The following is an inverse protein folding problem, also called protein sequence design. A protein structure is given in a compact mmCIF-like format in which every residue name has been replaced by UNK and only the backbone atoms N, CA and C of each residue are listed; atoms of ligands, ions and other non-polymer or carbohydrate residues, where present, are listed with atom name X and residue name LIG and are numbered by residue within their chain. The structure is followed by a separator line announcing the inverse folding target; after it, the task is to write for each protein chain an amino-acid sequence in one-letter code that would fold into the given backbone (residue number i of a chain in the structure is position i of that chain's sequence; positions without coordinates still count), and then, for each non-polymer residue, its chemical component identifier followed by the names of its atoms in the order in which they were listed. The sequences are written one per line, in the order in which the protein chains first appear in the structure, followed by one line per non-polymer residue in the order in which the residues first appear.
data_IF_757272251397
#
_entry.id   IF_757272251397
#
_cell.length_a   1.000
_cell.length_b   1.000
_cell.length_c   1.000
_cell.angle_alpha   90.00
_cell.angle_beta   90.00
_cell.angle_gamma   90.00
#
_symmetry.space_group_name_H-M   'P 1'
#
loop_
_entity.id
_entity.type
_entity.pdbx_description
1 polymer ?
#
# COMPACT_ATOMS: atom_id res chain seq x y z
N UNK A 1 54.03 51.93 -5.24
CA UNK A 1 53.88 52.99 -4.55
C UNK A 1 52.67 53.49 -5.37
N UNK A 2 51.74 53.72 -3.99
CA UNK A 2 51.44 54.90 -3.11
C UNK A 2 51.21 56.23 -4.19
N UNK A 3 49.72 56.37 -4.74
CA UNK A 3 49.17 57.34 -3.53
C UNK A 3 47.68 57.88 -4.36
N UNK A 4 46.88 58.46 -3.67
CA UNK A 4 45.92 58.14 -2.88
C UNK A 4 44.80 59.31 -2.82
N UNK A 5 43.64 59.53 -2.15
CA UNK A 5 42.78 60.51 -1.92
C UNK A 5 41.49 60.44 -2.75
N UNK A 6 40.28 60.28 -1.75
CA UNK A 6 39.62 60.51 -0.38
C UNK A 6 38.81 61.85 -0.44
N UNK A 7 37.34 61.51 -0.28
CA UNK A 7 36.57 61.74 0.89
C UNK A 7 35.22 61.99 0.51
N UNK A 8 34.65 61.30 1.26
CA UNK A 8 33.70 61.85 2.21
C UNK A 8 32.25 62.66 1.84
N UNK A 9 30.70 62.52 1.61
CA UNK A 9 30.20 61.75 3.08
C UNK A 9 29.28 62.25 2.82
N UNK A 10 28.09 61.30 2.90
CA UNK A 10 26.60 61.55 3.99
C UNK A 10 25.85 60.35 3.36
N UNK A 11 25.22 60.13 4.76
CA UNK A 11 24.54 58.99 5.32
C UNK A 11 23.08 60.48 5.88
N UNK A 12 21.73 60.17 6.01
CA UNK A 12 21.62 59.03 6.87
C UNK A 12 19.70 58.27 6.57
N UNK A 13 19.75 57.30 7.33
CA UNK A 13 18.06 57.15 7.68
C UNK A 13 17.57 56.01 7.27
N UNK A 14 18.03 54.11 7.46
CA UNK A 14 17.13 54.29 8.85
C UNK A 14 15.70 53.05 8.37
N UNK A 15 15.93 51.72 8.28
CA UNK A 15 14.77 50.77 9.00
C UNK A 15 15.15 49.55 9.32
N UNK A 16 15.60 49.57 10.46
CA UNK A 16 15.86 48.39 10.84
C UNK A 16 14.87 46.98 10.68
N UNK A 17 14.75 45.82 10.17
CA UNK A 17 15.25 44.61 11.75
C UNK A 17 15.14 43.41 10.42
N UNK A 18 15.90 42.62 11.01
CA UNK A 18 16.14 41.41 10.92
C UNK A 18 15.11 40.02 10.75
N UNK A 19 15.78 39.32 9.47
CA UNK A 19 15.42 38.03 9.60
C UNK A 19 13.95 37.59 10.12
N UNK A 20 13.91 36.78 9.02
CA UNK A 20 13.34 35.13 8.91
C UNK A 20 13.27 33.95 7.86
N UNK A 21 13.72 33.08 7.75
CA UNK A 21 13.49 31.89 7.08
C UNK A 21 12.09 31.79 7.59
N UNK A 22 11.29 31.79 6.18
CA UNK A 22 10.56 30.67 6.33
C UNK A 22 9.65 29.92 5.26
N UNK A 23 10.17 28.71 5.42
CA UNK A 23 9.30 27.38 4.34
C UNK A 23 8.16 27.15 4.23
N UNK A 24 7.66 26.89 3.22
CA UNK A 24 6.10 26.41 3.30
C UNK A 24 5.11 27.39 3.04
N UNK A 25 4.81 26.83 1.96
CA UNK A 25 2.99 27.01 1.83
C UNK A 25 3.09 25.97 0.82
N UNK A 26 3.16 24.89 0.35
CA UNK A 26 2.12 23.91 0.07
C UNK A 26 0.71 23.91 0.63
N UNK A 27 0.19 24.54 -0.49
CA UNK A 27 -1.37 24.42 0.12
C UNK A 27 -2.05 23.35 0.14
N UNK A 28 -1.97 22.72 1.85
CA UNK A 28 -2.55 21.86 2.21
C UNK A 28 -3.98 21.82 1.45
N UNK A 29 -4.71 20.64 0.97
CA UNK A 29 -6.01 20.78 -0.14
C UNK A 29 -6.44 19.65 1.36
N UNK A 30 -6.47 20.09 2.65
CA UNK A 30 -7.21 19.06 3.40
C UNK A 30 -8.80 19.07 3.41
N UNK A 31 -9.17 17.89 2.45
CA UNK A 31 -10.32 17.23 2.14
C UNK A 31 -11.04 16.87 3.41
N UNK A 32 -11.40 17.21 4.25
CA UNK A 32 -12.12 16.83 5.50
C UNK A 32 -13.32 16.33 4.95
N UNK A 33 -13.36 14.73 4.96
CA UNK A 33 -14.48 14.03 4.48
C UNK A 33 -14.87 13.78 5.81
N UNK A 34 -16.34 14.52 6.35
CA UNK A 34 -16.86 14.65 7.34
C UNK A 34 -18.15 13.19 7.55
N UNK A 35 -17.00 12.05 7.47
CA UNK A 35 -17.87 10.93 7.61
C UNK A 35 -19.32 10.93 8.96
N UNK A 36 -20.05 11.04 8.69
CA UNK A 36 -21.27 11.52 9.86
C UNK A 36 -21.23 10.01 10.06
N UNK A 37 -21.46 9.86 11.55
CA UNK A 37 -21.83 8.75 12.12
C UNK A 37 -23.09 7.65 11.32
N UNK A 38 -23.97 8.42 10.74
CA UNK A 38 -25.48 7.80 9.81
C UNK A 38 -24.12 7.36 8.87
N UNK A 39 -23.25 7.34 8.30
CA UNK A 39 -22.75 6.48 6.93
C UNK A 39 -22.17 5.14 7.95
N UNK A 40 -21.00 5.33 9.09
CA UNK A 40 -21.19 4.31 9.66
C UNK A 40 -21.88 3.54 10.04
N UNK A 41 -22.72 3.71 10.28
CA UNK A 41 -24.12 3.10 11.19
C UNK A 41 -24.43 2.13 9.07
N UNK A 42 -24.62 2.84 8.32
CA UNK A 42 -24.54 2.36 7.52
C UNK A 42 -23.54 1.11 6.90
N UNK A 43 -22.42 1.55 6.65
CA UNK A 43 -21.74 0.63 6.11
C UNK A 43 -21.61 -0.57 7.27
N UNK A 44 -21.99 -0.43 8.30
CA UNK A 44 -22.16 -1.45 9.58
C UNK A 44 -23.22 -2.55 9.11
N UNK A 45 -24.22 -1.70 9.29
CA UNK A 45 -25.28 -2.44 8.46
C UNK A 45 -25.47 -2.89 6.79
N UNK A 46 -24.70 -2.92 6.36
CA UNK A 46 -24.35 -3.51 5.06
C UNK A 46 -23.25 -4.36 5.29
N UNK A 47 -22.66 -4.05 5.90
CA UNK A 47 -21.65 -5.39 6.55
C UNK A 47 -22.42 -6.61 7.41
N UNK A 48 -22.74 -6.45 8.15
CA UNK A 48 -23.64 -7.04 9.00
C UNK A 48 -24.76 -7.98 7.56
N UNK A 49 -25.54 -7.22 7.30
CA UNK A 49 -26.31 -7.68 6.06
C UNK A 49 -25.46 -8.32 4.89
N UNK A 50 -24.48 -8.00 4.63
CA UNK A 50 -23.21 -9.26 3.52
C UNK A 50 -22.90 -10.36 4.34
N UNK A 51 -22.80 -10.03 6.20
CA UNK A 51 -22.38 -11.37 6.90
C UNK A 51 -23.52 -12.11 6.76
N UNK A 52 -24.97 -11.54 7.15
CA UNK A 52 -25.74 -12.89 7.49
C UNK A 52 -26.37 -13.83 6.21
N UNK A 53 -25.85 -13.44 5.13
CA UNK A 53 -26.29 -14.35 3.83
C UNK A 53 -25.31 -15.57 3.61
N UNK A 54 -24.63 -15.79 4.75
CA UNK A 54 -23.03 -16.20 4.64
C UNK A 54 -23.08 -18.13 4.92
N UNK A 55 -23.50 -19.12 4.85
CA UNK A 55 -22.96 -20.11 5.27
C UNK A 55 -21.52 -20.09 5.89
N UNK A 56 -20.68 -20.49 7.00
CA UNK A 56 -19.44 -20.37 6.97
C UNK A 56 -18.44 -20.93 6.13
N UNK A 57 -17.82 -20.47 5.22
CA UNK A 57 -17.23 -21.40 3.89
C UNK A 57 -16.47 -22.01 5.26
N UNK A 58 -16.32 -23.25 5.29
CA UNK A 58 -15.73 -24.58 5.73
C UNK A 58 -14.48 -24.64 5.47
N UNK A 59 -13.92 -23.86 4.60
CA UNK A 59 -12.71 -23.46 4.50
C UNK A 59 -11.67 -22.86 5.30
N UNK A 60 -10.72 -24.01 4.60
CA UNK A 60 -9.35 -23.87 6.00
C UNK A 60 -8.54 -22.94 5.47
N UNK A 61 -7.57 -21.87 5.43
CA UNK A 61 -6.67 -21.71 4.75
C UNK A 61 -5.48 -22.88 4.48
N UNK A 62 -4.81 -23.06 3.59
CA UNK A 62 -3.77 -24.02 2.96
C UNK A 62 -2.88 -23.70 4.25
N UNK A 63 -1.70 -25.08 4.83
CA UNK A 63 -0.81 -24.04 5.58
C UNK A 63 -0.02 -24.00 4.60
N UNK A 64 0.98 -22.70 4.70
CA UNK A 64 1.96 -22.56 3.58
C UNK A 64 3.20 -22.81 4.16
N UNK A 65 3.54 -23.47 2.75
CA UNK A 65 4.88 -24.28 3.50
C UNK A 65 6.00 -22.88 2.34
N UNK A 66 7.45 -23.38 2.47
CA UNK A 66 7.84 -22.37 1.13
C UNK A 66 8.29 -23.26 -0.07
N UNK A 67 7.53 -24.32 0.01
CA UNK A 67 7.14 -24.87 -1.58
C UNK A 67 5.92 -24.30 -2.20
N UNK A 68 4.94 -24.13 -0.88
CA UNK A 68 3.69 -23.45 -1.74
C UNK A 68 3.84 -21.92 -2.21
N UNK A 69 5.02 -21.48 -1.22
CA UNK A 69 5.49 -19.36 -1.97
C UNK A 69 6.41 -19.89 -2.96
N UNK A 70 6.46 -20.97 -3.64
CA UNK A 70 7.44 -20.97 -5.11
C UNK A 70 6.19 -20.51 -6.16
N UNK A 71 6.95 -19.83 -6.93
CA UNK A 71 6.62 -19.23 -8.00
C UNK A 71 5.73 -20.26 -9.38
N UNK A 72 4.79 -20.16 -8.67
CA UNK A 72 4.36 -21.44 -9.71
C UNK A 72 2.60 -20.82 -10.19
N UNK A 73 2.71 -19.91 -11.60
CA UNK A 73 2.14 -20.42 -12.56
C UNK A 73 2.60 -20.09 -13.88
N UNK A 74 4.31 -19.92 -13.72
CA UNK A 74 5.06 -19.94 -14.38
C UNK A 74 4.87 -18.53 -15.40
N UNK A 75 5.72 -17.47 -15.46
CA UNK A 75 5.40 -16.61 -16.72
C UNK A 75 4.71 -16.41 -17.01
N UNK A 76 3.75 -15.73 -16.65
CA UNK A 76 1.90 -15.10 -16.90
C UNK A 76 1.84 -15.09 -18.18
N UNK A 77 3.13 -14.30 -18.72
CA UNK A 77 3.08 -13.68 -20.45
C UNK A 77 3.10 -12.11 -19.80
N UNK A 78 3.23 -11.75 -18.85
CA UNK A 78 3.21 -10.61 -18.61
C UNK A 78 4.67 -9.92 -18.54
N UNK A 79 4.55 -9.19 -19.66
CA UNK A 79 6.36 -8.31 -20.10
C UNK A 79 6.66 -7.79 -18.57
N UNK A 80 8.12 -7.87 -18.15
CA UNK A 80 8.49 -7.03 -16.70
C UNK A 80 8.20 -5.64 -16.88
N UNK A 81 8.05 -4.64 -17.92
CA UNK A 81 7.31 -3.75 -17.98
C UNK A 81 5.94 -3.67 -17.21
N UNK A 82 5.25 -4.15 -17.61
CA UNK A 82 3.80 -4.20 -17.07
C UNK A 82 3.57 -4.90 -15.57
N UNK A 83 4.40 -5.43 -15.06
CA UNK A 83 4.68 -5.94 -13.57
C UNK A 83 5.13 -4.74 -12.91
N UNK A 84 6.57 -4.30 -13.47
CA UNK A 84 6.42 -2.80 -13.01
C UNK A 84 5.42 -1.76 -12.81
N UNK A 85 4.95 -1.53 -13.57
CA UNK A 85 3.37 -0.73 -13.68
C UNK A 85 2.79 -0.58 -12.87
N UNK A 86 2.24 -2.31 -12.91
CA UNK A 86 1.30 -3.16 -11.59
C UNK A 86 1.96 -3.06 -10.23
N UNK A 87 2.79 -3.03 -10.11
CA UNK A 87 3.85 -3.24 -8.45
C UNK A 87 3.67 -1.47 -7.89
N UNK A 88 4.12 -0.57 -9.20
CA UNK A 88 3.53 0.96 -8.89
C UNK A 88 2.03 1.02 -8.46
N UNK A 89 1.39 0.38 -9.26
CA UNK A 89 -0.09 0.45 -8.89
C UNK A 89 -0.43 -0.07 -7.59
N UNK A 90 0.04 -0.97 -7.23
CA UNK A 90 -0.63 -1.50 -5.76
C UNK A 90 0.06 -0.21 -4.84
N UNK A 91 1.17 0.19 -5.05
CA UNK A 91 2.01 1.18 -3.74
C UNK A 91 1.03 2.51 -3.67
N UNK A 92 0.68 3.07 -4.81
CA UNK A 92 0.26 4.28 -5.05
C UNK A 92 -1.24 3.96 -4.63
N UNK A 93 -2.18 2.36 -4.93
CA UNK A 93 -3.55 2.41 -4.31
C UNK A 93 -3.71 2.19 -2.37
N UNK A 94 -2.82 1.46 -2.04
CA UNK A 94 -1.99 1.66 -1.16
C UNK A 94 -2.19 3.08 0.13
N UNK A 95 -1.28 3.67 -0.92
CA UNK A 95 -0.64 4.96 -0.24
C UNK A 95 -1.76 5.72 -0.19
N UNK A 96 -2.96 5.89 -1.32
CA UNK A 96 -4.02 6.87 -1.51
C UNK A 96 -5.42 6.45 -0.64
N UNK A 97 -5.54 4.91 0.00
CA UNK A 97 -6.66 4.49 0.79
C UNK A 97 -5.90 4.26 2.11
N UNK A 98 -4.42 4.23 2.82
CA UNK A 98 -4.39 3.95 3.85
C UNK A 98 -3.15 4.54 4.52
N UNK A 99 -2.69 5.63 4.30
CA UNK A 99 -1.54 6.48 4.16
C UNK A 99 -0.01 6.19 3.43
N UNK A 100 1.20 6.51 4.42
CA UNK A 100 2.49 6.10 4.11
C UNK A 100 2.31 4.58 3.88
N UNK A 101 3.57 4.00 2.79
CA UNK A 101 4.00 2.92 2.45
C UNK A 101 4.50 2.21 3.68
N UNK A 102 4.40 1.61 4.33
CA UNK A 102 4.80 0.14 5.18
C UNK A 102 5.82 -0.12 4.95
N UNK A 103 6.73 -0.48 6.51
CA UNK A 103 8.05 -1.03 6.32
C UNK A 103 7.69 -2.52 6.41
N UNK A 104 8.86 -2.98 6.23
CA UNK A 104 8.83 -4.54 6.33
C UNK A 104 8.31 -5.10 7.57
N UNK A 105 8.75 -4.59 9.02
CA UNK A 105 8.77 -5.23 9.95
C UNK A 105 6.77 -4.67 10.50
N UNK A 106 6.32 -4.00 10.09
CA UNK A 106 4.94 -3.64 10.28
C UNK A 106 4.03 -5.12 9.66
N UNK A 107 4.50 -4.62 8.04
CA UNK A 107 3.82 -6.21 7.23
C UNK A 107 4.15 -7.47 8.63
N UNK A 108 5.21 -8.04 8.70
CA UNK A 108 5.49 -9.17 9.73
C UNK A 108 4.60 -8.96 11.07
N UNK A 109 4.55 -7.78 11.64
CA UNK A 109 3.82 -7.46 12.57
C UNK A 109 1.88 -7.76 12.82
N UNK A 110 1.47 -7.40 11.74
CA UNK A 110 0.36 -7.04 11.50
C UNK A 110 -0.57 -7.74 10.35
N UNK A 111 -1.21 -8.77 10.90
CA UNK A 111 -2.25 -9.38 9.83
C UNK A 111 -2.82 -8.85 8.71
N UNK A 112 -3.74 -7.29 9.62
CA UNK A 112 -4.28 -6.26 9.08
C UNK A 112 -3.32 -5.72 7.99
N UNK A 113 -1.85 -5.13 8.00
CA UNK A 113 -1.27 -4.74 6.95
C UNK A 113 -1.33 -5.41 5.86
N UNK A 114 -0.80 -7.01 6.19
CA UNK A 114 -0.94 -8.22 5.18
C UNK A 114 -1.47 -8.20 4.43
N UNK A 115 -2.92 -8.57 5.17
CA UNK A 115 -4.19 -8.79 4.75
C UNK A 115 -4.71 -7.16 3.41
N UNK A 116 -4.25 -5.90 3.91
CA UNK A 116 -4.27 -4.97 2.87
C UNK A 116 -4.02 -5.18 1.76
N UNK A 117 -2.52 -5.65 1.54
CA UNK A 117 -1.23 -5.61 0.73
C UNK A 117 -1.97 -7.02 0.05
N UNK A 118 -1.78 -8.08 0.25
CA UNK A 118 -2.57 -9.60 -0.37
C UNK A 118 -4.04 -8.94 -1.23
N UNK A 119 -4.90 -7.83 -0.76
CA UNK A 119 -6.05 -7.91 -1.08
C UNK A 119 -5.89 -7.16 -2.48
N UNK A 120 -4.79 -6.02 -2.59
CA UNK A 120 -4.53 -5.44 -3.52
C UNK A 120 -3.49 -6.21 -4.42
N UNK A 121 -2.55 -7.11 -4.32
CA UNK A 121 -1.97 -8.74 -5.24
C UNK A 121 -2.93 -9.04 -5.67
N UNK A 122 -3.93 -9.49 -5.11
CA UNK A 122 -5.16 -10.61 -5.89
C UNK A 122 -6.15 -9.57 -6.92
N UNK A 123 -6.01 -8.12 -6.43
CA UNK A 123 -6.93 -7.37 -7.41
C UNK A 123 -6.06 -7.09 -8.71
N UNK A 124 -4.65 -7.20 -8.46
CA UNK A 124 -3.93 -6.67 -9.19
C UNK A 124 -3.40 -7.79 -10.48
N UNK A 125 -3.76 -9.51 -10.18
CA UNK A 125 -3.78 -10.74 -10.80
C UNK A 125 -4.59 -10.34 -11.73
N UNK A 126 -3.60 -11.53 -12.33
CA UNK A 126 -3.78 -11.75 -14.47
C UNK A 126 -5.49 -12.13 -14.76
N UNK A 127 -6.43 -11.29 -15.26
CA UNK A 127 -7.91 -11.44 -15.08
C UNK A 127 -8.34 -12.23 -16.42
N UNK A 128 -7.56 -12.79 -16.78
CA UNK A 128 -7.77 -13.66 -17.85
C UNK A 128 -7.41 -15.49 -17.35
N UNK A 129 -6.69 -15.40 -16.25
CA UNK A 129 -6.93 -16.59 -15.20
C UNK A 129 -8.10 -16.39 -14.30
N UNK A 130 -8.93 -17.59 -13.84
CA UNK A 130 -9.90 -17.42 -13.20
C UNK A 130 -9.51 -17.65 -11.54
N UNK A 131 -9.77 -16.64 -10.94
CA UNK A 131 -9.24 -16.83 -9.58
C UNK A 131 -10.43 -17.83 -8.89
N UNK A 132 -9.55 -18.46 -8.24
CA UNK A 132 -10.29 -19.32 -6.62
C UNK A 132 -11.45 -18.42 -5.97
N UNK A 133 -12.62 -19.25 -5.95
CA UNK A 133 -13.51 -18.11 -5.48
C UNK A 133 -13.38 -17.74 -3.96
N UNK A 134 -12.38 -18.88 -3.41
CA UNK A 134 -12.19 -18.41 -1.95
C UNK A 134 -11.78 -17.17 -1.82
N UNK A 135 -10.90 -16.67 -2.65
CA UNK A 135 -9.94 -15.04 -2.77
C UNK A 135 -11.19 -14.05 -2.56
N UNK A 136 -12.49 -14.43 -3.54
CA UNK A 136 -13.51 -12.90 -3.08
C UNK A 136 -13.67 -12.68 -1.73
N UNK A 137 -13.13 -13.48 -0.86
CA UNK A 137 -13.76 -13.86 0.76
C UNK A 137 -12.55 -12.62 1.43
N UNK A 138 -12.45 -11.47 1.76
CA UNK A 138 -11.40 -10.92 2.97
C UNK A 138 -11.35 -11.97 3.66
N UNK A 139 -12.23 -12.63 4.31
CA UNK A 139 -11.87 -12.73 5.80
C UNK A 139 -11.00 -14.48 4.99
N UNK A 140 -10.97 -15.01 4.07
CA UNK A 140 -9.96 -16.05 3.87
C UNK A 140 -8.87 -15.53 3.70
N UNK A 141 -8.24 -14.37 2.46
CA UNK A 141 -7.41 -13.41 2.52
C UNK A 141 -6.22 -13.10 4.12
N UNK A 142 -7.51 -12.54 5.16
CA UNK A 142 -7.05 -12.39 6.09
C UNK A 142 -6.57 -13.63 6.96
N UNK A 143 -7.18 -14.77 7.45
CA UNK A 143 -6.94 -16.35 7.66
C UNK A 143 -5.38 -16.61 7.10
N UNK A 144 -5.43 -16.24 5.61
CA UNK A 144 -4.08 -16.47 4.94
C UNK A 144 -2.49 -15.33 5.92
N UNK A 145 -3.27 -14.34 6.26
CA UNK A 145 -1.83 -13.34 6.43
C UNK A 145 -1.69 -13.24 8.19
N UNK A 146 -2.87 -14.44 8.52
CA UNK A 146 -2.66 -14.55 10.06
C UNK A 146 -1.15 -15.96 10.13
N UNK A 147 -0.77 -16.51 8.71
CA UNK A 147 0.10 -17.12 8.74
C UNK A 147 1.74 -16.46 8.69
N UNK A 148 2.50 -16.48 9.57
CA UNK A 148 3.69 -15.33 9.93
C UNK A 148 4.63 -15.64 8.48
N UNK A 149 4.91 -17.28 8.03
CA UNK A 149 5.57 -17.71 7.01
C UNK A 149 4.97 -16.71 5.65
N UNK A 150 3.50 -16.39 5.13
CA UNK A 150 2.99 -15.10 4.36
C UNK A 150 3.60 -14.03 4.67
N UNK A 151 3.17 -13.68 5.82
CA UNK A 151 3.89 -11.92 6.55
C UNK A 151 5.18 -11.43 5.90
N UNK A 152 6.57 -12.38 6.53
CA UNK A 152 7.75 -13.08 6.23
C UNK A 152 7.91 -12.81 4.92
N UNK A 153 7.34 -13.77 4.07
CA UNK A 153 7.17 -13.60 2.34
C UNK A 153 7.20 -12.19 1.49
N UNK A 154 5.68 -11.82 2.24
CA UNK A 154 5.36 -10.60 1.57
C UNK A 154 6.41 -9.12 1.72
N UNK A 155 7.10 -9.48 3.64
CA UNK A 155 7.95 -8.09 3.71
C UNK A 155 8.79 -8.38 3.06
N UNK A 156 9.35 -9.02 2.19
CA UNK A 156 10.83 -8.90 1.25
C UNK A 156 9.69 -8.25 -0.10
N UNK A 157 8.57 -8.56 -0.34
CA UNK A 157 8.27 -8.06 -1.29
C UNK A 157 8.09 -6.36 -1.38
N UNK A 158 7.78 -5.78 0.51
CA UNK A 158 7.67 -4.42 0.55
C UNK A 158 8.69 -3.84 0.68
N UNK A 159 9.69 -4.73 1.02
CA UNK A 159 11.41 -3.79 1.32
C UNK A 159 11.68 -3.25 -0.61
N UNK A 160 11.41 -4.42 -1.32
CA UNK A 160 11.97 -3.91 -2.87
C UNK A 160 10.62 -3.13 -3.77
N UNK A 161 9.48 -3.14 -3.19
CA UNK A 161 8.24 -2.99 -4.42
C UNK A 161 7.85 -3.68 -5.07
N UNK A 162 8.07 -4.88 -5.38
CA UNK A 162 8.17 -6.00 -6.22
C UNK A 162 7.20 -7.27 -5.91
N UNK A 163 6.44 -7.09 -6.40
CA UNK A 163 5.28 -7.78 -5.69
C UNK A 163 4.47 -9.03 -7.37
N UNK A 164 5.21 -8.95 -8.05
CA UNK A 164 5.23 -9.93 -9.38
C UNK A 164 5.34 -11.33 -8.91
N UNK A 165 6.36 -11.67 -7.98
CA UNK A 165 5.96 -13.05 -6.97
C UNK A 165 4.69 -13.19 -7.07
N UNK A 166 4.38 -12.35 -6.02
CA UNK A 166 3.31 -12.82 -4.80
C UNK A 166 1.76 -12.72 -5.94
N UNK A 167 1.78 -12.12 -6.98
CA UNK A 167 0.91 -12.24 -8.55
C UNK A 167 1.15 -13.31 -9.01
N UNK A 168 1.58 -13.96 -9.07
CA UNK A 168 2.15 -15.23 -10.03
C UNK A 168 2.39 -16.81 -8.90
N UNK A 169 1.63 -16.67 -7.65
CA UNK A 169 1.50 -17.85 -6.82
C UNK A 169 0.14 -18.45 -7.36
N UNK A 170 0.08 -19.58 -7.68
CA UNK A 170 -0.89 -20.42 -8.15
C UNK A 170 -1.65 -20.27 -7.61
N UNK A 171 -1.87 -20.41 -6.21
CA UNK A 171 -2.78 -20.27 -5.20
C UNK A 171 -3.65 -19.65 -5.60
N UNK A 172 -3.60 -18.91 -6.14
CA UNK A 172 -4.56 -17.73 -6.39
C UNK A 172 -5.90 -18.10 -7.73
N UNK A 173 -5.18 -18.64 -8.97
CA UNK A 173 -5.96 -19.36 -9.57
C UNK A 173 -6.56 -20.76 -9.50
N UNK A 174 -8.24 -20.74 -10.42
CA UNK A 174 -8.02 -22.14 -10.41
C UNK A 174 -7.04 -22.95 -11.35
N UNK A 175 -7.62 -24.39 -11.31
CA UNK A 175 -6.62 -25.10 -11.58
C UNK A 175 -5.47 -25.57 -12.22
N UNK A 176 -4.77 -24.74 -10.68
CA UNK A 176 -3.14 -24.74 -10.59
C UNK A 176 -3.03 -25.08 -8.80
#
# INVERSE_FOLDING_TARGET
MLESSACQQDEPKSTQHDQNEDSGKSKEFTLTIKCSETHIAKLLEIASALEERWTPSTWVPPQMSKGLLNYTVKDIGIPIKEHIILDELIVNMYQLYTGPWPSPEAVIDSPLITTSILLLVIGTTWTRLPLKPEWEHTRNVYALAEQEVVRRYLAKAVEYKAFERARSLGLWYEGY
#
